data_IF_945571919871
#
_entry.id   IF_945571919871
#
_cell.length_a   1.000
_cell.length_b   1.000
_cell.length_c   1.000
_cell.angle_alpha   90.00
_cell.angle_beta   90.00
_cell.angle_gamma   90.00
#
_symmetry.space_group_name_H-M   'P 1'
#
loop_
_entity.id
_entity.type
_entity.pdbx_description
1 polymer ?
#
# COMPACT_ATOMS: atom_id res chain seq x y z
N UNK A 1 -24.56 -65.95 -14.50
CA UNK A 1 -23.31 -65.19 -13.23
C UNK A 1 -23.31 -63.58 -13.86
N UNK A 2 -23.69 -62.86 -13.43
CA UNK A 2 -22.95 -61.17 -13.61
C UNK A 2 -22.89 -60.69 -11.88
N UNK A 3 -22.05 -60.62 -11.65
CA UNK A 3 -21.99 -59.84 -10.12
C UNK A 3 -22.35 -58.23 -10.27
N UNK A 4 -23.12 -58.03 -9.73
CA UNK A 4 -23.69 -56.42 -9.39
C UNK A 4 -22.51 -55.67 -8.78
N UNK A 5 -21.92 -54.80 -9.57
CA UNK A 5 -21.15 -53.64 -8.73
C UNK A 5 -21.57 -52.32 -7.93
N UNK A 6 -21.57 -53.31 -6.69
CA UNK A 6 -22.04 -52.38 -5.30
C UNK A 6 -21.24 -50.94 -5.76
N UNK A 7 -21.41 -49.86 -6.01
CA UNK A 7 -20.71 -48.76 -5.64
C UNK A 7 -20.87 -48.01 -3.89
N UNK A 8 -19.64 -48.23 -3.33
CA UNK A 8 -19.77 -47.93 -2.02
C UNK A 8 -19.73 -46.41 -1.89
N UNK A 9 -21.01 -45.62 -1.79
CA UNK A 9 -20.87 -44.34 -1.44
C UNK A 9 -21.00 -44.51 0.29
N UNK A 10 -19.05 -44.33 0.52
CA UNK A 10 -18.90 -43.64 1.77
C UNK A 10 -19.23 -42.38 2.39
N UNK A 11 -20.34 -42.82 2.62
CA UNK A 11 -20.98 -41.35 4.43
C UNK A 11 -19.34 -41.34 4.60
N UNK A 12 -19.33 -39.96 4.99
CA UNK A 12 -18.26 -39.51 5.42
C UNK A 12 -18.32 -38.90 6.82
N UNK A 13 -18.55 -39.93 8.11
CA UNK A 13 -19.50 -40.31 9.71
C UNK A 13 -18.18 -39.45 10.22
N UNK A 14 -17.78 -38.18 10.11
CA UNK A 14 -17.03 -37.93 11.25
C UNK A 14 -17.26 -37.91 12.49
N UNK A 15 -17.50 -39.16 13.71
CA UNK A 15 -17.72 -38.90 14.78
C UNK A 15 -17.12 -38.46 15.63
N UNK A 16 -17.93 -37.09 15.99
CA UNK A 16 -17.74 -36.05 17.48
C UNK A 16 -17.96 -36.83 18.38
N UNK A 17 -16.39 -37.30 18.97
CA UNK A 17 -16.11 -37.66 20.35
C UNK A 17 -16.45 -36.14 21.56
N UNK A 18 -17.63 -36.57 22.25
CA UNK A 18 -17.79 -35.10 23.30
C UNK A 18 -17.57 -35.96 24.37
N UNK A 19 -16.30 -35.53 24.42
CA UNK A 19 -15.56 -35.51 25.75
C UNK A 19 -15.32 -33.79 25.79
N UNK A 20 -15.91 -33.28 26.89
CA UNK A 20 -15.69 -31.65 27.42
C UNK A 20 -14.51 -31.08 26.95
N UNK A 21 -15.11 -30.24 26.79
CA UNK A 21 -13.98 -28.68 26.60
C UNK A 21 -15.01 -28.55 25.19
N UNK A 22 -14.75 -26.74 25.46
CA UNK A 22 -15.56 -25.73 24.72
C UNK A 22 -14.31 -25.55 23.38
N UNK A 23 -13.95 -26.14 22.53
CA UNK A 23 -12.46 -26.16 21.74
C UNK A 23 -13.64 -26.15 20.39
N UNK A 24 -13.04 -24.76 19.75
CA UNK A 24 -13.00 -23.89 18.68
C UNK A 24 -12.66 -25.00 17.44
N UNK A 25 -13.82 -25.99 16.63
CA UNK A 25 -13.85 -26.93 15.87
C UNK A 25 -12.61 -26.06 14.74
N UNK A 26 -12.12 -25.10 14.67
CA UNK A 26 -11.38 -24.36 13.92
C UNK A 26 -9.79 -24.75 13.51
N UNK A 27 -9.54 -24.53 14.90
CA UNK A 27 -8.19 -25.50 15.59
C UNK A 27 -7.95 -27.00 15.22
N UNK A 28 -8.83 -27.65 14.72
CA UNK A 28 -8.71 -29.09 14.51
C UNK A 28 -8.43 -29.07 12.76
N UNK A 29 -8.28 -27.87 11.81
CA UNK A 29 -8.17 -27.81 10.76
C UNK A 29 -7.16 -26.73 10.16
N UNK A 30 -6.50 -27.09 9.03
CA UNK A 30 -5.57 -25.94 8.44
C UNK A 30 -5.89 -26.16 6.84
N UNK A 31 -5.20 -25.00 6.56
CA UNK A 31 -5.52 -25.08 4.95
C UNK A 31 -3.84 -25.36 4.65
N UNK A 32 -3.78 -26.35 3.20
CA UNK A 32 -2.84 -26.43 2.86
C UNK A 32 -2.51 -26.75 1.30
N UNK A 33 -1.67 -25.49 1.34
CA UNK A 33 -0.78 -25.54 -0.03
C UNK A 33 -0.38 -26.72 -0.81
N UNK A 34 -0.44 -27.14 -1.91
CA UNK A 34 0.64 -28.15 -2.62
C UNK A 34 1.88 -27.39 -2.67
N UNK A 35 3.19 -28.27 -2.05
CA UNK A 35 4.75 -28.11 -1.44
C UNK A 35 4.70 -27.29 -0.61
N UNK A 36 3.57 -26.51 0.13
CA UNK A 36 3.35 -25.50 1.14
C UNK A 36 4.39 -24.44 1.37
N UNK A 37 4.25 -23.90 0.19
CA UNK A 37 4.88 -22.73 -0.01
C UNK A 37 4.90 -21.29 0.96
N UNK A 38 5.76 -20.72 1.40
CA UNK A 38 6.00 -19.76 2.16
C UNK A 38 5.77 -18.28 1.99
N UNK A 39 5.53 -17.71 0.07
CA UNK A 39 5.57 -17.08 -0.70
C UNK A 39 4.88 -17.39 -2.03
N UNK A 40 3.86 -16.86 -2.69
CA UNK A 40 2.94 -16.71 -3.47
C UNK A 40 3.55 -15.97 -4.64
N UNK A 41 3.63 -15.87 -6.02
CA UNK A 41 3.57 -14.75 -6.80
C UNK A 41 2.04 -14.27 -7.20
N UNK A 42 1.65 -13.31 -7.99
CA UNK A 42 0.74 -13.06 -8.56
C UNK A 42 0.63 -13.83 -9.62
N UNK A 43 -0.57 -14.76 -9.61
CA UNK A 43 -0.68 -15.58 -11.35
C UNK A 43 -0.35 -16.98 -10.65
N UNK A 44 0.25 -17.62 -9.53
CA UNK A 44 0.73 -18.70 -9.44
C UNK A 44 -0.99 -19.71 -9.24
N UNK A 45 -1.07 -20.94 -9.52
CA UNK A 45 -1.89 -22.04 -9.00
C UNK A 45 -1.16 -22.96 -8.25
N UNK A 46 -2.07 -23.22 -7.06
CA UNK A 46 -1.62 -24.30 -6.39
C UNK A 46 -2.91 -25.33 -6.26
N UNK A 47 -2.53 -26.71 -5.89
CA UNK A 47 -3.66 -27.49 -5.02
C UNK A 47 -3.91 -26.65 -3.86
N UNK A 48 -4.98 -26.74 -3.20
CA UNK A 48 -5.74 -26.41 -2.10
C UNK A 48 -6.51 -27.89 -1.40
N UNK A 49 -5.88 -28.03 -0.17
CA UNK A 49 -7.06 -29.24 0.34
C UNK A 49 -6.92 -28.12 2.21
N UNK A 50 -8.28 -28.22 2.60
CA UNK A 50 -8.73 -28.18 4.31
C UNK A 50 -8.08 -29.83 4.77
N UNK A 51 -7.50 -30.00 5.61
CA UNK A 51 -7.22 -31.10 5.98
C UNK A 51 -7.42 -31.28 7.75
N UNK A 52 -8.01 -32.12 8.73
CA UNK A 52 -7.59 -31.84 9.45
C UNK A 52 -6.66 -32.62 10.62
N UNK A 53 -6.67 -33.00 11.80
CA UNK A 53 -5.03 -33.56 12.35
C UNK A 53 -4.92 -34.55 12.02
N UNK A 54 -5.52 -35.40 11.63
CA UNK A 54 -5.57 -36.56 11.27
C UNK A 54 -5.46 -37.01 9.70
N UNK A 55 -4.88 -35.53 8.92
CA UNK A 55 -4.64 -35.57 7.85
C UNK A 55 -6.04 -36.21 6.59
N UNK A 56 -7.37 -36.05 6.91
CA UNK A 56 -8.20 -35.98 6.35
C UNK A 56 -8.89 -34.85 5.57
N UNK A 57 -9.23 -34.94 4.49
CA UNK A 57 -9.41 -33.74 3.46
C UNK A 57 -10.89 -33.61 3.81
N UNK A 58 -11.05 -32.23 3.88
CA UNK A 58 -12.51 -31.87 3.20
C UNK A 58 -12.99 -31.27 2.10
N UNK A 59 -13.89 -32.06 1.44
CA UNK A 59 -13.89 -31.61 -0.19
C UNK A 59 -14.75 -30.18 -0.58
N UNK A 60 -15.40 -29.87 0.18
CA UNK A 60 -16.28 -28.58 0.12
C UNK A 60 -15.86 -27.49 0.51
N UNK A 61 -14.71 -27.21 0.32
CA UNK A 61 -14.11 -25.58 1.14
C UNK A 61 -14.54 -24.91 0.06
N UNK A 62 -14.86 -23.37 0.41
CA UNK A 62 -14.95 -22.22 -0.52
C UNK A 62 -13.49 -21.77 0.19
N UNK A 63 -12.62 -20.86 -0.67
CA UNK A 63 -11.21 -20.21 -0.43
C UNK A 63 -11.90 -18.78 -0.78
N UNK A 64 -11.35 -17.28 -0.04
CA UNK A 64 -11.21 -16.34 0.00
C UNK A 64 -10.34 -15.84 0.35
N UNK A 65 -9.96 -14.89 -0.71
CA UNK A 65 -8.95 -12.93 -0.01
C UNK A 65 -9.57 -12.05 0.21
N UNK A 66 -9.27 -11.23 1.36
CA UNK A 66 -9.62 -9.78 1.19
C UNK A 66 -11.05 -9.89 0.91
N UNK A 67 -12.19 -10.60 1.54
CA UNK A 67 -13.77 -11.12 0.70
C UNK A 67 -13.79 -11.31 -0.41
N UNK A 68 -13.17 -11.41 -1.12
CA UNK A 68 -12.78 -11.86 -2.24
C UNK A 68 -13.01 -13.40 -2.89
N UNK A 69 -14.04 -13.96 -3.12
CA UNK A 69 -14.01 -15.42 -3.31
C UNK A 69 -13.08 -15.88 -4.29
N UNK A 70 -11.96 -17.15 -4.63
CA UNK A 70 -10.88 -17.47 -5.29
C UNK A 70 -11.87 -18.73 -6.17
N UNK A 71 -11.34 -18.39 -7.62
CA UNK A 71 -11.83 -19.60 -8.49
C UNK A 71 -10.80 -20.69 -7.99
N UNK A 72 -11.58 -21.95 -7.99
CA UNK A 72 -11.00 -23.21 -7.51
C UNK A 72 -11.77 -23.83 -8.94
N UNK A 73 -10.73 -24.59 -9.67
CA UNK A 73 -10.92 -25.78 -10.93
C UNK A 73 -10.44 -26.85 -10.86
N UNK A 74 -10.98 -28.14 -10.31
CA UNK A 74 -10.59 -29.33 -9.34
C UNK A 74 -9.09 -28.87 -8.33
N UNK A 75 -9.64 -28.09 -7.78
CA UNK A 75 -9.23 -27.63 -5.92
C UNK A 75 -8.18 -27.32 -6.19
N UNK A 76 -7.58 -26.70 -7.62
CA UNK A 76 -6.73 -25.54 -8.19
C UNK A 76 -7.06 -24.28 -8.17
N UNK A 77 -6.43 -23.69 -6.79
CA UNK A 77 -6.68 -21.91 -6.47
C UNK A 77 -5.78 -21.24 -7.60
N UNK A 78 -6.46 -20.20 -8.39
CA UNK A 78 -5.59 -19.04 -9.42
C UNK A 78 -5.57 -18.14 -8.83
N UNK A 79 -4.13 -17.26 -8.08
CA UNK A 79 -3.81 -16.33 -7.11
C UNK A 79 -3.82 -14.84 -8.24
N UNK A 80 -4.97 -14.97 -8.97
CA UNK A 80 -5.25 -13.94 -9.48
C UNK A 80 -6.28 -12.69 -8.79
N UNK A 81 -5.27 -11.62 -8.06
CA UNK A 81 -5.74 -10.44 -7.18
C UNK A 81 -5.46 -9.44 -7.27
N UNK A 82 -6.15 -8.40 -7.22
CA UNK A 82 -5.99 -7.17 -7.07
C UNK A 82 -5.42 -7.12 -6.21
N UNK A 83 -5.05 -6.84 -4.63
CA UNK A 83 -3.89 -6.63 -4.18
C UNK A 83 -3.08 -7.42 -3.90
N UNK A 84 -1.79 -7.40 -3.75
CA UNK A 84 -0.28 -7.80 -3.16
C UNK A 84 -0.26 -7.45 -1.92
N UNK A 85 1.01 -8.23 -1.28
CA UNK A 85 1.82 -8.60 -0.09
C UNK A 85 0.96 -9.27 1.09
N UNK A 86 0.88 -9.25 2.16
CA UNK A 86 0.70 -10.19 3.56
C UNK A 86 -1.12 -10.03 3.36
N UNK A 87 -1.51 -11.80 3.21
CA UNK A 87 -2.81 -11.31 3.05
C UNK A 87 -2.85 -12.72 4.12
N UNK A 88 -4.59 -13.06 4.25
CA UNK A 88 -5.46 -14.38 4.79
C UNK A 88 -6.20 -14.99 3.89
N UNK A 89 -5.75 -16.25 2.99
CA UNK A 89 -6.42 -16.94 2.78
C UNK A 89 -7.38 -17.69 3.53
N UNK A 90 -8.48 -17.59 3.72
CA UNK A 90 -9.77 -18.19 4.08
C UNK A 90 -10.24 -19.00 3.82
N UNK A 91 -10.53 -20.04 4.34
CA UNK A 91 -11.17 -21.46 3.82
C UNK A 91 -12.74 -21.42 5.04
N UNK A 92 -13.64 -21.66 4.32
CA UNK A 92 -14.96 -21.54 4.88
C UNK A 92 -15.77 -23.23 3.98
N UNK A 93 -16.20 -24.20 4.56
CA UNK A 93 -16.35 -25.17 4.92
C UNK A 93 -17.76 -25.45 6.11
N UNK A 94 -18.72 -26.48 5.92
CA UNK A 94 -19.87 -27.26 6.94
C UNK A 94 -19.46 -28.11 7.55
N UNK A 95 -19.12 -28.22 9.20
CA UNK A 95 -19.12 -29.29 9.36
C UNK A 95 -20.52 -29.80 10.56
N UNK A 96 -21.18 -30.91 10.05
CA UNK A 96 -22.71 -31.28 10.75
C UNK A 96 -23.58 -30.01 10.81
N UNK A 97 -23.65 -28.85 9.40
CA UNK A 97 -24.30 -28.08 9.35
C UNK A 97 -24.21 -26.93 9.97
N UNK A 98 -22.62 -27.09 10.51
CA UNK A 98 -22.00 -25.31 11.49
C UNK A 98 -21.07 -25.21 10.41
N UNK A 99 -21.22 -23.87 10.04
CA UNK A 99 -19.52 -23.04 9.30
C UNK A 99 -18.66 -23.12 9.87
N UNK A 100 -17.69 -23.57 9.56
CA UNK A 100 -16.19 -23.35 10.08
C UNK A 100 -15.33 -22.46 9.33
N UNK A 101 -14.56 -21.47 9.62
CA UNK A 101 -13.91 -20.72 9.01
C UNK A 101 -12.56 -20.68 9.79
N UNK A 102 -11.66 -21.33 8.92
CA UNK A 102 -10.37 -20.93 9.07
C UNK A 102 -9.41 -20.38 8.31
N UNK A 103 -8.37 -19.89 8.47
CA UNK A 103 -7.40 -18.64 8.13
C UNK A 103 -5.95 -19.18 7.72
N UNK A 104 -5.45 -18.52 6.65
CA UNK A 104 -3.88 -19.09 6.77
C UNK A 104 -3.18 -17.87 5.90
N UNK A 105 -2.03 -17.01 6.84
CA UNK A 105 -1.31 -16.53 6.54
C UNK A 105 -0.60 -16.78 5.08
N UNK A 106 -0.56 -15.72 4.21
CA UNK A 106 0.07 -16.08 3.13
C UNK A 106 0.87 -14.55 2.85
N UNK A 107 1.95 -14.64 1.76
CA UNK A 107 2.53 -13.41 0.98
C UNK A 107 2.25 -14.00 -0.71
N UNK A 108 1.89 -12.63 -0.99
CA UNK A 108 1.49 -12.64 -2.40
C UNK A 108 2.43 -11.42 -3.11
N UNK A 109 3.13 -12.00 -4.27
CA UNK A 109 4.10 -10.91 -4.85
C UNK A 109 3.83 -10.79 -5.60
N UNK A 110 5.07 -9.68 -6.50
CA UNK A 110 4.78 -9.50 -8.20
C UNK A 110 5.18 -10.45 -8.67
N UNK A 111 4.54 -11.13 -10.06
CA UNK A 111 4.90 -12.22 -10.97
C UNK A 111 6.33 -12.10 -11.47
N UNK A 112 6.35 -10.23 -11.90
CA UNK A 112 8.28 -9.88 -12.50
C UNK A 112 8.58 -8.75 -11.88
N UNK A 113 10.10 -8.73 -11.72
CA UNK A 113 10.79 -8.42 -11.10
C UNK A 113 10.63 -6.85 -11.68
N UNK A 114 10.47 -5.32 -10.68
CA UNK A 114 10.55 -4.19 -11.22
C UNK A 114 11.85 -4.30 -12.43
N UNK A 115 11.17 -3.19 -13.37
CA UNK A 115 12.48 -2.52 -14.55
C UNK A 115 13.00 -1.79 -13.88
N UNK A 116 14.83 -1.30 -14.31
CA UNK A 116 15.62 -0.40 -13.86
C UNK A 116 15.78 0.74 -14.72
N UNK A 117 15.48 1.72 -14.26
CA UNK A 117 15.68 2.94 -14.71
C UNK A 117 16.68 3.66 -14.41
N UNK A 118 17.02 4.89 -15.31
CA UNK A 118 17.39 6.03 -14.44
C UNK A 118 17.35 7.39 -15.20
N UNK A 119 17.88 8.53 -14.78
CA UNK A 119 17.40 9.80 -15.16
C UNK A 119 18.20 10.45 -16.42
N UNK A 120 17.02 11.33 -17.50
CA UNK A 120 18.24 12.27 -17.95
C UNK A 120 17.50 13.43 -17.45
N UNK A 121 18.62 14.37 -17.37
CA UNK A 121 18.03 16.11 -16.79
C UNK A 121 17.98 16.85 -17.82
N UNK A 122 16.80 17.07 -18.07
CA UNK A 122 15.93 18.29 -19.57
C UNK A 122 16.21 19.65 -19.25
N UNK A 123 16.15 19.97 -17.75
CA UNK A 123 16.51 21.46 -17.15
C UNK A 123 16.72 21.06 -15.65
N UNK A 124 17.02 22.84 -15.37
CA UNK A 124 17.76 22.69 -13.87
C UNK A 124 17.04 23.91 -13.74
N UNK A 125 16.20 24.04 -12.53
CA UNK A 125 15.64 25.12 -11.83
C UNK A 125 16.11 25.63 -10.40
N UNK A 126 16.32 26.94 -10.26
CA UNK A 126 16.56 27.21 -8.74
C UNK A 126 16.00 26.53 -7.44
N UNK A 127 16.57 26.50 -6.77
CA UNK A 127 15.55 26.00 -5.30
C UNK A 127 16.13 26.29 -4.39
N UNK A 128 14.79 27.29 -3.09
CA UNK A 128 15.58 27.67 -2.04
C UNK A 128 16.41 26.52 -1.07
N UNK A 129 17.95 26.63 -0.88
CA UNK A 129 18.61 25.70 0.25
C UNK A 129 18.20 25.64 1.36
N UNK A 130 17.26 26.76 1.91
CA UNK A 130 16.97 26.22 3.20
C UNK A 130 15.41 25.87 3.49
N UNK A 131 14.96 25.83 2.30
CA UNK A 131 13.58 24.03 2.74
C UNK A 131 14.12 23.24 2.47
N UNK A 132 13.34 21.98 3.47
CA UNK A 132 13.31 21.23 3.86
C UNK A 132 12.16 20.04 2.98
N UNK A 133 12.06 20.15 1.70
CA UNK A 133 10.81 20.15 1.00
C UNK A 133 10.43 18.14 1.55
N UNK A 134 9.37 18.51 1.76
CA UNK A 134 8.38 17.10 2.43
C UNK A 134 7.05 17.01 1.35
N UNK A 135 6.53 17.70 0.69
CA UNK A 135 5.83 17.59 -0.71
C UNK A 135 6.31 18.53 -1.41
N UNK A 136 5.44 18.05 -2.78
CA UNK A 136 5.95 18.86 -3.90
C UNK A 136 4.72 18.47 -4.74
N UNK A 137 4.25 19.37 -5.80
CA UNK A 137 3.38 18.90 -6.54
C UNK A 137 3.61 20.56 -7.67
N UNK A 138 2.55 19.95 -8.92
CA UNK A 138 2.54 20.88 -9.90
C UNK A 138 1.37 21.13 -10.06
N UNK A 139 0.36 22.07 -10.19
CA UNK A 139 -0.85 22.68 -10.76
C UNK A 139 -0.32 23.50 -11.56
N UNK A 140 -0.98 23.34 -12.89
CA UNK A 140 -0.29 24.09 -14.26
C UNK A 140 0.92 24.65 -14.02
N UNK A 141 0.79 25.84 -14.48
CA UNK A 141 2.67 26.57 -14.51
C UNK A 141 2.98 27.05 -12.56
N UNK A 142 2.48 26.79 -11.63
CA UNK A 142 2.52 26.76 -10.81
C UNK A 142 3.49 25.37 -9.78
N UNK A 143 4.64 25.48 -9.13
CA UNK A 143 5.07 25.20 -7.87
C UNK A 143 4.42 25.20 -6.49
N UNK A 144 3.19 24.08 -5.90
CA UNK A 144 3.61 24.27 -4.72
C UNK A 144 4.41 23.16 -3.78
N UNK A 145 4.64 23.72 -2.33
CA UNK A 145 5.81 22.84 -1.81
C UNK A 145 5.58 23.32 -0.47
N UNK A 146 5.52 22.04 0.37
CA UNK A 146 5.53 21.70 1.64
C UNK A 146 6.85 21.60 2.24
N UNK A 147 6.99 22.29 3.55
CA UNK A 147 8.50 22.07 4.23
C UNK A 147 8.36 21.58 5.41
N UNK A 148 9.55 20.41 5.85
CA UNK A 148 8.93 19.73 7.29
C UNK A 148 10.42 20.56 8.14
N UNK A 149 10.19 21.35 8.84
CA UNK A 149 11.12 21.56 10.25
C UNK A 149 10.67 22.41 11.11
N UNK A 150 10.70 21.63 12.17
CA UNK A 150 10.29 22.08 14.01
C UNK A 150 10.42 23.16 14.35
N UNK A 151 9.11 23.95 14.50
CA UNK A 151 8.60 25.55 14.70
C UNK A 151 8.93 26.48 13.26
N UNK A 152 8.92 25.85 12.15
CA UNK A 152 9.52 26.37 10.88
C UNK A 152 9.12 25.92 9.69
N UNK A 153 7.41 25.30 9.92
CA UNK A 153 7.44 24.40 8.45
C UNK A 153 7.04 25.29 8.19
N UNK A 154 6.52 25.41 6.79
CA UNK A 154 5.40 25.87 5.82
C UNK A 154 5.16 24.97 4.82
N UNK A 155 3.83 25.93 3.94
CA UNK A 155 3.25 25.71 2.55
C UNK A 155 3.56 26.86 1.63
N UNK A 156 4.03 26.49 0.15
CA UNK A 156 4.04 27.71 -0.26
C UNK A 156 3.47 27.63 -1.74
N UNK A 157 3.58 28.71 -2.86
CA UNK A 157 3.41 28.51 -4.27
C UNK A 157 4.72 29.69 -4.61
N UNK A 158 5.16 28.86 -5.68
CA UNK A 158 6.12 29.19 -6.45
C UNK A 158 6.31 28.89 -7.49
N UNK A 159 7.08 30.42 -8.33
CA UNK A 159 6.99 30.46 -9.83
C UNK A 159 8.30 29.18 -10.06
N UNK A 160 8.15 28.34 -10.50
CA UNK A 160 9.15 26.86 -10.74
C UNK A 160 10.57 27.37 -11.62
N UNK A 161 10.28 28.69 -12.53
CA UNK A 161 11.46 29.21 -13.35
C UNK A 161 12.56 29.75 -12.54
N UNK A 162 11.86 30.21 -11.70
CA UNK A 162 12.69 31.69 -10.81
C UNK A 162 12.91 31.21 -9.34
N UNK A 163 12.37 30.50 -9.06
CA UNK A 163 12.00 30.53 -7.37
C UNK A 163 11.48 31.20 -6.22
N UNK A 164 10.95 32.44 -7.17
CA UNK A 164 10.01 33.62 -6.60
C UNK A 164 9.26 32.45 -5.81
N UNK A 165 8.63 32.86 -4.72
CA UNK A 165 7.63 32.35 -3.63
C UNK A 165 6.34 33.65 -3.73
N UNK A 166 5.45 33.31 -4.96
CA UNK A 166 4.50 34.09 -5.00
C UNK A 166 3.53 34.55 -3.72
N UNK A 167 3.23 32.79 -2.83
CA UNK A 167 2.45 33.07 -2.03
C UNK A 167 2.83 32.13 -0.67
N UNK A 168 2.90 32.42 0.56
CA UNK A 168 3.16 31.50 1.98
C UNK A 168 2.11 31.21 2.92
N UNK A 169 2.04 30.65 3.53
CA UNK A 169 1.59 30.10 4.98
C UNK A 169 2.64 29.22 5.73
N UNK A 170 2.51 30.01 6.91
CA UNK A 170 3.55 29.20 8.17
C UNK A 170 2.72 27.95 8.40
N UNK A 171 3.28 27.05 9.32
CA UNK A 171 2.04 26.24 10.28
C UNK A 171 2.82 26.70 11.31
N UNK A 172 1.58 26.09 12.37
CA UNK A 172 1.97 26.19 13.54
C UNK A 172 3.00 25.79 14.61
N UNK A 173 3.85 25.91 15.03
CA UNK A 173 5.65 25.74 15.46
C UNK A 173 4.96 24.22 16.58
N UNK A 174 3.88 23.62 16.86
CA UNK A 174 3.39 22.14 17.17
C UNK A 174 3.60 21.24 15.87
N UNK A 175 3.79 21.50 14.73
CA UNK A 175 3.79 20.57 13.84
C UNK A 175 4.73 20.50 12.98
N UNK A 176 5.05 19.60 12.05
CA UNK A 176 5.99 19.35 11.39
C UNK A 176 5.55 19.09 9.74
N UNK A 177 5.37 19.76 8.61
CA UNK A 177 4.59 19.58 7.32
C UNK A 177 5.20 17.92 6.73
N UNK A 178 4.38 17.58 5.84
CA UNK A 178 4.91 16.66 5.15
C UNK A 178 4.39 17.07 3.68
N UNK A 179 4.23 15.48 3.51
CA UNK A 179 3.20 15.83 1.59
C UNK A 179 2.16 16.79 1.98
N UNK A 180 2.54 17.20 0.48
CA UNK A 180 1.06 17.89 -0.11
C UNK A 180 0.16 16.97 -1.31
N UNK A 181 -1.28 17.32 -1.69
CA UNK A 181 -1.47 17.21 -3.07
C UNK A 181 -2.83 18.19 -3.24
N UNK A 182 -3.08 18.29 -4.28
CA UNK A 182 -3.79 19.37 -5.00
C UNK A 182 -5.45 18.41 -5.23
N UNK A 183 -6.46 18.44 -4.93
CA UNK A 183 -7.39 17.69 -5.73
C UNK A 183 -8.91 18.91 -5.08
N UNK A 184 -9.31 19.61 -6.51
CA UNK A 184 -10.19 20.36 -6.69
C UNK A 184 -9.36 21.97 -6.65
N UNK A 185 -10.03 22.82 -5.56
CA UNK A 185 -9.75 23.78 -5.23
C UNK A 185 -9.38 23.66 -3.74
N UNK A 186 -8.94 22.36 -3.69
CA UNK A 186 -8.03 22.29 -1.88
C UNK A 186 -6.96 21.96 -1.77
N UNK A 187 -5.84 22.43 -1.59
CA UNK A 187 -4.51 21.82 -0.95
C UNK A 187 -4.58 21.09 0.15
N UNK A 188 -4.22 19.64 0.56
CA UNK A 188 -4.20 19.15 1.78
C UNK A 188 -2.83 18.99 1.77
N UNK A 189 -2.57 18.60 3.37
CA UNK A 189 -1.16 18.86 3.56
C UNK A 189 -1.12 17.57 5.15
N UNK A 190 -0.63 17.09 4.67
CA UNK A 190 0.21 16.12 6.24
C UNK A 190 1.10 17.00 7.07
N UNK A 191 0.78 16.51 8.39
CA UNK A 191 2.19 16.70 9.82
C UNK A 191 2.76 15.05 9.39
N UNK A 192 3.90 15.17 10.42
CA UNK A 192 4.80 14.32 10.17
C UNK A 192 3.65 13.07 11.48
N UNK A 193 4.07 13.37 12.53
CA UNK A 193 3.37 12.68 13.98
C UNK A 193 2.65 13.27 14.85
N UNK A 194 1.42 13.88 14.34
CA UNK A 194 0.41 14.66 15.32
C UNK A 194 -1.03 13.85 14.15
N UNK A 195 -1.08 13.25 13.68
CA UNK A 195 -1.97 12.73 13.05
C UNK A 195 -2.73 13.56 12.38
N UNK A 196 -2.23 15.24 12.05
CA UNK A 196 -3.51 15.65 11.51
C UNK A 196 -3.06 16.44 10.01
N UNK A 197 -4.02 16.48 9.38
CA UNK A 197 -3.75 17.31 7.91
C UNK A 197 -4.53 18.44 8.00
N UNK A 198 -3.93 19.30 7.11
CA UNK A 198 -4.46 20.76 7.36
C UNK A 198 -5.19 20.78 5.52
N UNK A 199 -6.16 21.58 5.26
CA UNK A 199 -7.00 22.05 4.17
C UNK A 199 -6.82 23.53 4.19
N UNK A 200 -5.81 23.98 2.95
CA UNK A 200 -5.98 24.97 2.03
C UNK A 200 -6.63 25.55 1.11
N UNK A 201 -6.94 26.95 1.03
CA UNK A 201 -7.93 27.07 -0.70
C UNK A 201 -6.54 27.27 -1.44
N UNK A 202 -6.68 26.40 -2.45
CA UNK A 202 -6.06 26.60 -3.63
C UNK A 202 -5.09 28.07 -3.90
N UNK A 203 -6.39 28.79 -4.44
CA UNK A 203 -5.84 29.91 -4.56
C UNK A 203 -5.04 31.40 -3.54
N UNK A 204 -5.48 31.50 -2.79
CA UNK A 204 -5.37 31.81 -1.47
C UNK A 204 -4.50 31.62 0.38
N UNK A 205 -3.89 29.81 -0.65
CA UNK A 205 -3.27 29.24 0.52
C UNK A 205 -3.43 29.54 2.32
N UNK A 206 -4.79 29.72 2.49
CA UNK A 206 -5.50 30.42 3.79
C UNK A 206 -6.02 29.06 4.19
N UNK A 207 -5.62 28.25 5.01
CA UNK A 207 -6.25 27.22 6.08
C UNK A 207 -7.64 27.33 6.47
N UNK A 208 -8.38 26.15 5.89
CA UNK A 208 -10.07 26.54 5.81
C UNK A 208 -10.64 25.46 6.57
N UNK A 209 -9.54 24.27 7.01
CA UNK A 209 -9.53 23.41 7.86
C UNK A 209 -8.63 22.40 8.00
N UNK A 210 -9.27 21.10 9.19
CA UNK A 210 -7.94 20.21 9.47
C UNK A 210 -8.69 18.64 9.49
N UNK A 211 -7.88 18.00 9.11
CA UNK A 211 -8.96 16.48 9.50
C UNK A 211 -7.09 15.93 10.33
N UNK A 212 -7.82 14.22 10.32
CA UNK A 212 -7.49 13.44 10.90
C UNK A 212 -7.31 12.53 10.18
N UNK A 213 -6.08 11.52 10.08
CA UNK A 213 -5.80 10.50 9.42
C UNK A 213 -5.39 9.33 10.29
N UNK A 214 -6.51 8.68 10.95
CA UNK A 214 -7.01 7.88 11.37
C UNK A 214 -5.83 6.59 12.26
N UNK A 215 -5.88 5.60 10.79
CA UNK A 215 -5.12 4.29 11.52
C UNK A 215 -4.04 4.05 11.13
N UNK A 216 -2.94 5.03 10.35
CA UNK A 216 -1.49 5.31 10.66
C UNK A 216 -0.86 6.00 11.55
N UNK A 217 0.47 5.93 12.29
CA UNK A 217 0.97 7.07 13.31
C UNK A 217 1.56 8.12 12.67
N UNK A 218 2.02 7.99 11.49
CA UNK A 218 2.57 9.23 10.55
C UNK A 218 2.04 9.45 9.58
N UNK A 219 2.39 10.19 8.74
CA UNK A 219 1.96 10.90 7.58
C UNK A 219 3.25 11.08 7.03
N UNK A 220 3.56 10.92 5.79
CA UNK A 220 5.07 11.07 5.02
C UNK A 220 4.89 12.03 3.42
N UNK A 221 3.85 11.36 2.46
CA UNK A 221 3.46 11.62 1.14
C UNK A 221 2.28 11.33 0.72
N UNK A 222 1.85 12.26 -0.15
CA UNK A 222 0.32 12.74 -0.89
C UNK A 222 0.31 12.68 -2.10
N UNK A 223 -0.46 12.11 -2.60
CA UNK A 223 -0.56 12.33 -4.24
C UNK A 223 -2.02 11.78 -4.41
N UNK A 224 -2.96 11.84 -5.41
CA UNK A 224 -4.47 11.59 -5.98
C UNK A 224 -4.20 11.38 -7.55
N UNK A 225 -5.50 10.53 -7.73
CA UNK A 225 -5.74 10.20 -8.94
C UNK A 225 -6.73 11.04 -9.57
N UNK A 226 -6.92 12.20 -8.94
CA UNK A 226 -8.28 12.99 -8.85
C UNK A 226 -9.63 12.35 -9.02
N UNK A 227 -9.53 10.78 -8.07
CA UNK A 227 -10.56 10.63 -7.32
C UNK A 227 -10.88 10.07 -5.51
N UNK A 228 -9.35 9.48 -5.81
CA UNK A 228 -9.20 8.91 -4.27
C UNK A 228 -7.67 9.87 -4.38
N UNK A 229 -7.17 10.20 -2.75
CA UNK A 229 -6.00 10.37 -2.13
C UNK A 229 -5.05 9.13 -1.36
N UNK A 230 -4.32 9.13 -2.15
CA UNK A 230 -3.28 8.14 -1.76
C UNK A 230 -1.90 9.16 -0.37
N UNK A 231 -2.17 8.31 0.12
CA UNK A 231 -0.63 8.51 1.43
C UNK A 231 0.29 7.54 1.85
N UNK A 232 1.30 8.22 1.97
CA UNK A 232 2.22 7.09 2.83
C UNK A 232 2.88 7.37 3.98
N UNK A 233 3.37 6.68 4.94
CA UNK A 233 3.70 6.60 6.40
C UNK A 233 5.31 5.75 6.93
N UNK A 234 5.93 5.69 5.37
CA UNK A 234 7.23 5.21 6.14
C UNK A 234 7.14 3.67 5.81
N UNK A 235 5.63 2.83 6.42
CA UNK A 235 5.81 1.36 6.41
C UNK A 235 5.18 1.02 4.97
N UNK A 236 4.94 -0.58 4.64
CA UNK A 236 4.81 -0.90 3.72
C UNK A 236 3.78 -1.02 2.90
N UNK A 237 3.01 -0.02 3.45
CA UNK A 237 1.65 0.83 3.12
C UNK A 237 1.40 1.99 2.51
N UNK A 238 0.75 2.22 1.60
CA UNK A 238 -0.07 3.24 0.95
C UNK A 238 -1.47 3.04 1.49
N UNK A 239 -2.01 3.65 1.90
CA UNK A 239 -3.40 4.16 2.35
C UNK A 239 -4.12 5.01 1.24
N UNK A 240 -5.54 4.38 1.21
CA UNK A 240 -6.20 5.00 0.53
C UNK A 240 -7.29 5.57 1.19
N UNK A 241 -7.36 6.94 1.22
CA UNK A 241 -8.07 7.96 2.08
C UNK A 241 -9.48 8.22 1.07
N UNK A 242 -10.54 8.62 1.77
CA UNK A 242 -12.12 8.96 1.56
C UNK A 242 -11.62 10.21 0.98
N UNK A 243 -12.09 11.11 -0.28
CA UNK A 243 -11.82 12.05 -0.48
C UNK A 243 -13.11 13.18 0.37
N UNK A 244 -14.21 12.73 0.75
CA UNK A 244 -14.62 13.00 1.19
C UNK A 244 -14.35 13.47 3.19
N UNK A 245 -14.20 11.92 3.57
CA UNK A 245 -14.03 12.36 4.96
C UNK A 245 -12.50 12.27 5.58
N UNK A 246 -11.61 12.07 3.84
CA UNK A 246 -10.29 11.85 4.39
C UNK A 246 -9.85 10.93 5.89
N UNK A 247 -10.61 10.04 5.68
CA UNK A 247 -10.50 8.53 6.60
C UNK A 247 -9.79 7.62 5.90
N UNK A 248 -8.73 7.16 6.37
CA UNK A 248 -7.94 6.10 5.86
C UNK A 248 -8.91 4.50 5.67
N UNK A 249 -9.07 4.18 4.41
CA UNK A 249 -10.53 3.73 4.23
C UNK A 249 -10.16 2.02 3.95
N UNK A 250 -8.69 2.29 3.19
CA UNK A 250 -8.27 1.29 2.85
C UNK A 250 -6.52 1.28 2.15
N UNK A 251 -5.63 0.16 2.07
CA UNK A 251 -4.31 0.58 1.81
C UNK A 251 -3.78 -0.74 0.77
N UNK A 252 -2.52 -0.58 -0.06
CA UNK A 252 -1.96 -1.24 -0.91
C UNK A 252 -0.62 -1.75 -0.13
N UNK A 253 -0.36 -2.71 -0.56
CA UNK A 253 1.25 -3.25 0.19
C UNK A 253 2.04 -3.17 -1.10
N UNK A 254 3.21 -2.48 -0.83
CA UNK A 254 4.25 -2.23 -1.76
C UNK A 254 5.36 -3.50 -1.75
N UNK A 255 5.19 -4.05 -3.08
CA UNK A 255 5.71 -5.91 -3.10
C UNK A 255 7.05 -5.61 -4.69
N UNK A 256 7.69 -6.30 -4.27
CA UNK A 256 8.92 -6.85 -5.37
C UNK A 256 7.99 -8.12 -5.73
N UNK A 257 8.55 -8.90 -6.68
CA UNK A 257 9.29 -10.15 -7.19
C UNK A 257 9.53 -11.05 -6.45
N UNK A 258 10.27 -10.13 -5.32
CA UNK A 258 11.13 -11.42 -3.89
C UNK A 258 10.69 -11.11 -2.80
N UNK A 259 9.90 -9.29 -2.54
CA UNK A 259 9.66 -9.37 -0.85
C UNK A 259 8.51 -7.81 -1.00
N UNK A 260 8.11 -7.60 -0.04
CA UNK A 260 7.78 -6.63 0.58
C UNK A 260 8.41 -5.61 0.82
N UNK A 261 8.18 -4.13 0.39
CA UNK A 261 9.13 -3.56 0.82
C UNK A 261 8.10 -2.29 1.57
N UNK A 262 9.12 -0.76 1.93
CA UNK A 262 8.87 0.02 2.65
C UNK A 262 9.47 1.08 2.42
N UNK A 263 9.21 2.13 3.47
CA UNK A 263 9.89 3.85 3.03
C UNK A 263 9.62 4.59 2.01
N UNK A 264 8.62 4.30 1.43
CA UNK A 264 8.19 5.09 0.41
C UNK A 264 7.45 6.25 0.91
N UNK A 265 8.17 7.48 0.45
CA UNK A 265 8.19 8.71 1.31
C UNK A 265 7.07 9.72 0.59
N UNK A 266 7.65 10.22 0.05
CA UNK A 266 6.78 11.85 -0.99
C UNK A 266 6.97 10.97 -2.24
N UNK A 267 5.44 11.41 -2.51
CA UNK A 267 4.22 10.48 -3.60
C UNK A 267 4.12 10.92 -5.02
N UNK A 268 4.01 10.71 -6.02
CA UNK A 268 3.18 11.20 -7.06
C UNK A 268 2.88 10.41 -7.72
N UNK A 269 1.47 11.02 -8.52
CA UNK A 269 0.36 9.89 -9.17
C UNK A 269 0.68 10.31 -10.53
N UNK A 270 1.21 9.42 -11.95
CA UNK A 270 1.07 10.25 -13.49
C UNK A 270 0.36 8.24 -13.36
N UNK A 271 -0.33 8.24 -14.78
CA UNK A 271 -1.11 7.43 -15.93
C UNK A 271 -1.10 5.84 -14.98
N UNK A 272 -1.72 5.77 -13.90
CA UNK A 272 -2.41 4.53 -12.96
C UNK A 272 -0.63 4.64 -12.43
N UNK A 273 0.23 4.87 -11.70
CA UNK A 273 1.11 4.53 -11.07
C UNK A 273 1.44 5.55 -9.71
N UNK A 274 1.94 5.09 -8.78
CA UNK A 274 2.73 6.11 -7.95
C UNK A 274 3.43 5.80 -7.79
N UNK A 275 4.51 7.02 -7.95
CA UNK A 275 5.90 7.24 -7.83
C UNK A 275 6.08 7.67 -6.46
N UNK A 276 7.27 6.92 -6.02
CA UNK A 276 7.77 7.12 -4.50
C UNK A 276 9.01 7.22 -4.37
N UNK A 277 9.17 8.71 -3.42
CA UNK A 277 10.74 8.46 -3.09
C UNK A 277 10.67 7.31 -1.85
N UNK A 278 11.98 6.70 -2.07
CA UNK A 278 12.95 6.14 -0.86
C UNK A 278 13.68 6.53 -0.12
N UNK A 279 12.77 6.71 1.43
CA UNK A 279 13.47 7.43 2.13
C UNK A 279 14.91 6.67 2.37
N UNK A 280 16.02 7.86 2.63
CA UNK A 280 17.92 7.58 2.90
C UNK A 280 18.28 6.94 1.76
N UNK A 281 17.74 6.89 0.18
CA UNK A 281 17.88 6.89 -1.11
C UNK A 281 18.20 7.43 -1.95
N UNK A 282 18.86 7.76 -3.03
CA UNK A 282 18.74 8.70 -4.21
C UNK A 282 18.22 7.46 -5.22
N UNK A 283 16.79 7.23 -5.03
CA UNK A 283 16.36 6.35 -5.75
C UNK A 283 14.68 6.58 -5.68
N UNK A 284 13.56 6.40 -6.23
CA UNK A 284 12.13 6.15 -6.67
C UNK A 284 11.61 4.72 -6.77
N UNK A 285 10.45 4.05 -6.49
CA UNK A 285 9.45 3.41 -6.78
C UNK A 285 8.27 3.26 -7.56
N UNK A 286 8.26 3.02 -9.26
CA UNK A 286 7.33 3.05 -9.36
C UNK A 286 6.24 2.04 -9.08
N UNK A 287 4.89 2.35 -8.48
CA UNK A 287 3.82 1.33 -7.81
C UNK A 287 2.60 1.20 -8.29
N UNK A 288 2.38 0.41 -8.80
CA UNK A 288 1.22 0.41 -9.24
C UNK A 288 0.11 0.51 -8.63
N UNK A 289 -0.89 1.83 -8.74
CA UNK A 289 -1.56 2.12 -7.81
C UNK A 289 -3.21 1.33 -7.98
N UNK A 290 -3.20 -0.02 -8.44
CA UNK A 290 -4.05 -0.86 -8.08
C UNK A 290 -3.98 -2.12 -7.15
N UNK A 291 -2.51 -2.47 -7.24
CA UNK A 291 -1.66 -3.46 -6.89
C UNK A 291 -0.86 -3.55 -5.90
N UNK A 292 0.01 -2.87 -5.57
CA UNK A 292 1.04 -2.17 -5.17
C UNK A 292 2.20 -3.24 -5.75
N UNK A 293 2.20 -3.54 -7.23
CA UNK A 293 3.16 -4.12 -7.46
C UNK A 293 4.10 -3.19 -7.97
N UNK A 294 5.90 -3.49 -7.04
CA UNK A 294 6.99 -2.39 -8.29
C UNK A 294 6.92 -2.41 -9.47
N UNK A 295 6.51 -1.79 -10.20
CA UNK A 295 7.22 -2.04 -11.43
C UNK A 295 8.31 -1.61 -12.16
N UNK A 296 8.94 -0.43 -11.22
CA UNK A 296 9.83 0.09 -11.59
C UNK A 296 10.64 0.75 -10.64
N UNK A 297 12.11 1.07 -10.88
CA UNK A 297 13.07 1.53 -9.86
C UNK A 297 13.97 2.38 -10.57
N UNK A 298 13.65 3.64 -10.30
CA UNK A 298 14.28 4.78 -10.39
C UNK A 298 15.50 4.91 -9.93
N UNK A 299 16.88 4.90 -11.15
CA UNK A 299 18.37 5.51 -9.92
C UNK A 299 18.49 6.80 -10.13
N UNK A 300 18.45 7.73 -8.93
CA UNK A 300 19.31 8.89 -9.43
C UNK A 300 20.51 9.33 -8.86
N UNK A 301 21.16 8.10 -8.88
CA UNK A 301 22.61 8.25 -8.63
C UNK A 301 23.35 9.36 -9.06
N UNK A 302 24.01 10.31 -7.81
CA UNK A 302 24.96 11.01 -8.51
C UNK A 302 24.29 12.76 -8.67
N UNK A 303 22.84 13.02 -8.93
CA UNK A 303 22.14 14.19 -8.86
C UNK A 303 22.27 14.87 -7.28
N UNK A 304 22.78 14.45 -5.99
CA UNK A 304 22.77 15.13 -5.00
C UNK A 304 24.92 15.56 -4.73
N UNK A 305 25.44 15.35 -6.03
CA UNK A 305 26.95 15.65 -6.28
C UNK A 305 26.86 16.89 -7.14
N UNK A 306 25.36 17.28 -7.91
CA UNK A 306 24.92 18.69 -8.85
C UNK A 306 24.45 19.60 -7.99
N UNK A 307 23.85 19.65 -6.64
CA UNK A 307 23.47 20.37 -5.91
C UNK A 307 24.46 21.42 -5.35
N UNK A 308 24.15 22.54 -4.39
CA UNK A 308 25.20 22.89 -3.80
C UNK A 308 25.27 22.06 -2.48
N UNK A 309 26.85 22.02 -1.97
CA UNK A 309 27.21 21.21 -0.86
C UNK A 309 27.03 22.44 0.53
N UNK A 310 25.72 21.75 1.54
CA UNK A 310 26.14 22.32 2.92
C UNK A 310 25.62 21.24 3.91
N UNK A 311 25.70 21.69 5.07
CA UNK A 311 25.88 20.67 6.33
C UNK A 311 24.93 20.36 6.43
N UNK A 312 23.50 21.19 5.91
CA UNK A 312 21.61 20.86 6.14
C UNK A 312 21.55 19.58 4.88
N UNK A 313 22.97 19.58 4.22
CA UNK A 313 22.07 18.84 2.57
C UNK A 313 21.45 17.22 3.03
N UNK A 314 20.39 16.98 3.01
CA UNK A 314 20.01 15.85 3.92
C UNK A 314 19.49 14.65 2.53
N UNK A 315 18.55 13.99 2.64
CA UNK A 315 18.33 13.00 1.60
C UNK A 315 17.15 13.77 0.42
N UNK A 316 17.12 13.01 -0.65
CA UNK A 316 16.85 13.40 -1.90
C UNK A 316 14.91 12.98 -1.72
N UNK A 317 14.24 13.88 -2.00
CA UNK A 317 12.56 14.06 -1.78
C UNK A 317 12.00 15.53 -2.24
N UNK A 318 10.75 14.91 -2.94
CA UNK A 318 10.06 15.67 -3.68
C UNK A 318 9.94 14.60 -5.61
N UNK A 319 8.85 14.13 -5.67
CA UNK A 319 8.64 13.36 -7.17
C UNK A 319 8.36 14.68 -8.29
#
# INVERSE_FOLDING_TARGET
MSPLKLAILSTFTLLFLACGGDQDPAKRFKIELEGNPKVLKRYDKFRVSVVDKEGLTIPDATYSIDGKTLSAENQQLNFDLPYLGNRELQARFDIEGKPVVIRKKIRILADKPPQLYTYEIVNEYPHDIKAFTQGLEFHNDTLYESTGRKGTSFIRKIAYETGEVLQQTDLDNAYFGEGITILGETVYQLSWQKRTGFLYDRNSLKEKGRFQYGKSREGWGLCNDGEKIYKSDGTEKIWILNPNTLEEEDYLQIVTDKSVFNKANELEYVDGKIYANVWQKESMMIVDAESGAIEGVINFGGLKKRVKQHSELDVLNGV
#
